data_IF_929417020887
#
_entry.id   IF_929417020887
#
_cell.length_a   1.000
_cell.length_b   1.000
_cell.length_c   1.000
_cell.angle_alpha   90.00
_cell.angle_beta   90.00
_cell.angle_gamma   90.00
#
_symmetry.space_group_name_H-M   'P 1'
#
loop_
_entity.id
_entity.type
_entity.pdbx_description
1 polymer ?
#
# COMPACT_ATOMS: atom_id res chain seq x y z
N UNK A 1 4.71 21.93 -0.43
CA UNK A 1 5.60 21.76 0.70
C UNK A 1 5.88 20.52 0.96
N UNK A 2 5.74 19.11 0.92
CA UNK A 2 6.40 18.11 0.28
C UNK A 2 7.22 17.92 -0.59
N UNK A 3 7.41 17.97 -1.70
CA UNK A 3 7.68 18.03 -2.64
C UNK A 3 8.76 19.06 -2.92
N UNK A 4 8.42 19.84 -2.51
CA UNK A 4 10.27 21.08 -1.74
C UNK A 4 10.69 20.87 -0.94
N UNK A 5 9.96 20.16 0.24
CA UNK A 5 10.88 19.79 0.94
C UNK A 5 12.09 18.69 0.80
N UNK A 6 11.17 17.46 0.50
CA UNK A 6 11.81 16.61 0.48
C UNK A 6 13.30 16.61 -0.85
N UNK A 7 13.05 17.49 -1.62
CA UNK A 7 14.26 17.57 -3.16
C UNK A 7 15.27 18.22 -2.04
N UNK A 8 14.89 19.79 -1.34
CA UNK A 8 15.83 19.97 -0.15
C UNK A 8 16.77 18.83 0.87
N UNK A 9 15.79 18.04 1.37
CA UNK A 9 16.10 17.07 2.18
C UNK A 9 17.72 16.10 1.55
N UNK A 10 16.75 15.59 0.25
CA UNK A 10 18.10 14.31 -0.25
C UNK A 10 18.91 15.07 -0.97
N UNK A 11 19.18 16.73 -1.48
CA UNK A 11 19.91 17.08 -2.36
C UNK A 11 21.09 17.79 -0.79
N UNK A 12 20.84 17.85 0.18
CA UNK A 12 21.17 18.49 1.66
C UNK A 12 21.02 19.99 1.79
N UNK A 13 20.07 20.60 0.83
CA UNK A 13 20.08 22.16 1.02
C UNK A 13 19.36 22.49 2.05
N UNK A 14 20.03 23.75 2.85
CA UNK A 14 19.47 23.80 4.61
C UNK A 14 17.87 24.75 3.82
N UNK A 15 17.24 24.35 5.00
CA UNK A 15 16.33 25.23 4.73
C UNK A 15 15.78 26.43 5.11
N UNK A 16 14.88 27.18 5.06
CA UNK A 16 14.65 28.88 5.48
C UNK A 16 14.61 29.06 6.90
N UNK A 17 14.52 28.08 7.54
CA UNK A 17 14.23 28.18 9.30
C UNK A 17 15.86 27.74 9.68
N UNK A 18 17.04 27.64 8.86
CA UNK A 18 18.24 27.22 8.91
C UNK A 18 18.78 26.03 9.59
N UNK A 19 18.00 24.79 9.66
CA UNK A 19 18.26 23.63 9.66
C UNK A 19 18.02 22.59 8.21
N UNK A 20 17.84 20.96 8.74
CA UNK A 20 18.00 20.19 7.71
C UNK A 20 16.65 20.29 6.50
N UNK A 21 16.16 20.33 5.53
CA UNK A 21 14.88 19.61 5.13
C UNK A 21 14.16 18.39 6.06
N UNK A 22 14.54 17.86 6.80
CA UNK A 22 13.85 16.86 7.26
C UNK A 22 12.70 17.34 8.28
N UNK A 23 12.46 18.69 8.65
CA UNK A 23 11.43 19.01 9.56
C UNK A 23 9.97 19.48 8.77
N UNK A 24 10.70 20.17 7.45
CA UNK A 24 10.15 20.76 6.25
C UNK A 24 9.65 19.26 5.71
N UNK A 25 9.86 18.39 5.36
CA UNK A 25 9.27 17.02 5.17
C UNK A 25 8.05 16.30 5.71
N UNK A 26 8.68 16.53 7.26
CA UNK A 26 7.67 15.91 8.38
C UNK A 26 6.42 17.13 8.41
N UNK A 27 6.51 18.20 8.26
CA UNK A 27 5.39 19.18 8.23
C UNK A 27 4.26 19.08 6.96
N UNK A 28 5.28 19.04 5.82
CA UNK A 28 4.75 18.39 4.46
C UNK A 28 3.71 17.43 4.63
N UNK A 29 4.51 15.83 4.85
CA UNK A 29 3.73 14.67 5.05
C UNK A 29 2.33 14.90 6.34
N UNK A 30 2.32 15.27 7.11
CA UNK A 30 1.77 15.69 8.08
C UNK A 30 0.27 16.68 7.41
N UNK A 31 0.39 17.77 6.72
CA UNK A 31 -0.43 18.58 6.43
C UNK A 31 -1.16 17.63 4.57
N UNK A 32 -0.54 17.22 4.39
CA UNK A 32 -1.25 16.29 3.39
C UNK A 32 -1.84 15.14 3.65
N UNK A 33 -1.33 14.36 5.32
CA UNK A 33 -2.01 12.87 5.46
C UNK A 33 -3.59 13.88 6.34
N UNK A 34 -3.58 14.88 7.15
CA UNK A 34 -4.61 15.82 7.27
C UNK A 34 -5.69 16.30 6.49
N UNK A 35 -5.06 16.88 5.25
CA UNK A 35 -6.12 16.84 4.12
C UNK A 35 -6.67 16.15 3.25
N UNK A 36 -6.12 14.99 3.52
CA UNK A 36 -6.83 13.94 2.98
C UNK A 36 -7.56 12.87 3.84
N UNK A 37 -7.65 13.10 5.01
CA UNK A 37 -8.09 12.12 6.11
C UNK A 37 -9.64 13.50 6.50
N UNK A 38 -9.20 14.70 6.38
CA UNK A 38 -10.39 15.69 6.46
C UNK A 38 -11.30 15.31 4.87
N UNK A 39 -10.69 15.32 4.01
CA UNK A 39 -11.41 15.39 2.67
C UNK A 39 -12.47 13.83 2.48
N UNK A 40 -11.39 12.77 3.23
CA UNK A 40 -12.27 11.46 3.38
C UNK A 40 -13.43 11.42 4.36
N UNK A 41 -13.21 12.39 5.58
CA UNK A 41 -14.51 12.58 6.41
C UNK A 41 -15.79 13.31 6.24
N UNK A 42 -15.47 14.80 4.90
CA UNK A 42 -16.32 14.73 4.26
C UNK A 42 -17.34 14.25 3.53
N UNK A 43 -16.17 13.13 2.45
CA UNK A 43 -17.64 12.30 1.57
C UNK A 43 -18.00 11.26 1.83
N UNK A 44 -17.75 10.73 3.87
CA UNK A 44 -18.20 9.90 4.64
C UNK A 44 -19.51 10.46 4.96
N UNK A 45 -19.98 11.76 5.05
CA UNK A 45 -20.99 12.68 5.42
C UNK A 45 -21.95 12.93 4.51
N UNK A 46 -21.42 13.12 3.52
CA UNK A 46 -22.06 13.62 2.41
C UNK A 46 -22.59 11.87 1.30
N UNK A 47 -22.01 10.88 1.80
CA UNK A 47 -22.52 9.41 1.41
C UNK A 47 -23.29 9.12 2.54
N UNK A 48 -23.07 9.18 3.52
CA UNK A 48 -23.51 8.54 4.86
C UNK A 48 -24.85 9.49 5.27
N UNK A 49 -24.66 10.75 5.79
CA UNK A 49 -25.88 11.54 6.22
C UNK A 49 -26.32 12.57 5.53
N UNK A 50 -25.51 12.73 4.77
CA UNK A 50 -26.41 13.60 3.76
C UNK A 50 -27.03 12.89 2.57
N UNK A 51 -26.83 11.41 2.32
CA UNK A 51 -27.46 10.42 1.73
C UNK A 51 -27.34 11.01 -0.13
N UNK A 52 -26.38 11.99 -0.51
CA UNK A 52 -26.24 12.52 -1.72
C UNK A 52 -25.59 11.21 -2.86
N UNK A 53 -24.85 9.93 -2.52
CA UNK A 53 -24.51 8.77 -3.12
C UNK A 53 -25.54 8.11 -3.74
N UNK A 54 -26.07 8.65 -4.50
CA UNK A 54 -27.05 8.39 -5.63
C UNK A 54 -26.63 7.19 -6.08
N UNK A 55 -27.70 5.90 -7.16
CA UNK A 55 -26.94 4.79 -7.68
C UNK A 55 -25.57 5.41 -8.77
N UNK A 56 -26.56 6.44 -9.66
CA UNK A 56 -25.46 7.02 -10.61
C UNK A 56 -24.17 7.65 -9.89
N UNK A 57 -23.93 8.33 -8.95
CA UNK A 57 -22.63 8.90 -8.29
C UNK A 57 -21.81 7.50 -7.63
N UNK A 58 -22.52 6.20 -7.67
CA UNK A 58 -21.78 5.36 -6.59
C UNK A 58 -21.14 4.86 -7.93
N UNK A 59 -21.85 4.42 -9.59
CA UNK A 59 -21.41 3.80 -10.47
C UNK A 59 -20.10 5.03 -10.90
N UNK A 60 -20.31 5.96 -10.68
CA UNK A 60 -19.02 7.22 -10.66
C UNK A 60 -17.90 6.57 -10.53
N UNK A 61 -18.23 6.64 -8.93
CA UNK A 61 -17.01 5.89 -8.07
C UNK A 61 -16.38 4.54 -8.44
N UNK A 62 -17.36 3.57 -8.97
CA UNK A 62 -16.78 2.42 -8.87
C UNK A 62 -15.94 2.71 -10.13
N UNK A 63 -16.28 3.13 -11.10
CA UNK A 63 -15.35 3.58 -12.37
C UNK A 63 -14.39 4.64 -12.33
N UNK A 64 -14.39 4.97 -10.86
CA UNK A 64 -12.62 6.04 -10.80
C UNK A 64 -11.94 4.84 -10.11
N UNK A 65 -12.52 4.54 -9.25
CA UNK A 65 -11.94 3.26 -8.29
C UNK A 65 -11.09 2.45 -9.53
N UNK A 66 -11.88 1.86 -10.53
CA UNK A 66 -11.29 0.58 -11.51
C UNK A 66 -9.95 1.42 -12.31
N UNK A 67 -10.10 2.86 -12.65
CA UNK A 67 -9.56 3.10 -13.51
C UNK A 67 -8.43 3.77 -12.87
N UNK A 68 -8.39 4.26 -11.77
CA UNK A 68 -7.26 4.07 -10.36
C UNK A 68 -6.51 2.70 -10.26
N UNK A 69 -7.20 2.10 -10.35
CA UNK A 69 -6.39 0.65 -9.89
C UNK A 69 -5.55 0.38 -11.89
N UNK A 70 -6.45 0.76 -12.50
CA UNK A 70 -5.56 0.38 -13.74
C UNK A 70 -4.57 0.79 -14.02
N UNK A 71 -4.19 2.52 -13.67
CA UNK A 71 -3.01 3.91 -13.84
C UNK A 71 -1.60 2.56 -12.61
N UNK A 72 -2.42 2.06 -11.47
CA UNK A 72 -1.34 1.70 -10.53
C UNK A 72 -0.79 0.29 -10.94
N UNK A 73 -1.62 -0.66 -12.16
CA UNK A 73 -1.15 -1.53 -12.68
C UNK A 73 -0.31 -1.35 -13.81
N UNK A 74 -0.50 -0.12 -14.37
CA UNK A 74 0.74 0.22 -15.89
C UNK A 74 1.93 0.58 -14.61
N UNK A 75 1.90 1.38 -13.82
CA UNK A 75 2.88 1.73 -12.87
C UNK A 75 3.80 0.91 -12.43
N UNK A 76 3.31 -0.43 -12.01
CA UNK A 76 3.72 -1.88 -11.50
C UNK A 76 4.47 -2.78 -12.55
N UNK A 77 3.63 -2.16 -14.16
CA UNK A 77 4.35 -2.97 -15.44
C UNK A 77 5.65 -1.97 -15.84
N UNK A 78 5.99 -1.11 -15.48
CA UNK A 78 7.14 -0.50 -15.60
C UNK A 78 8.49 -0.59 -14.78
N UNK A 79 7.56 -0.95 -13.47
CA UNK A 79 8.76 -1.65 -12.06
C UNK A 79 9.19 -2.68 -12.95
N UNK A 80 8.02 -3.59 -13.28
CA UNK A 80 8.43 -5.11 -13.41
C UNK A 80 9.76 -5.41 -14.66
N UNK A 81 9.07 -4.29 -15.88
CA UNK A 81 9.98 -4.29 -16.99
C UNK A 81 11.38 -3.55 -16.32
N UNK A 82 11.85 -2.48 -15.92
CA UNK A 82 13.38 -2.72 -14.98
C UNK A 82 13.69 -3.73 -14.90
N UNK A 83 13.17 -4.82 -13.84
CA UNK A 83 13.66 -6.02 -13.20
C UNK A 83 14.02 -6.95 -14.38
N UNK A 84 12.95 -7.12 -15.22
CA UNK A 84 13.29 -8.11 -16.32
C UNK A 84 14.38 -7.79 -17.59
N UNK A 85 14.81 -6.32 -17.96
CA UNK A 85 15.42 -5.69 -18.89
C UNK A 85 16.68 -5.97 -17.88
N UNK A 86 17.03 -5.76 -17.09
CA UNK A 86 18.66 -5.90 -16.08
C UNK A 86 18.68 -7.40 -15.83
N UNK A 87 17.29 -8.59 -15.53
CA UNK A 87 17.93 -9.91 -15.10
C UNK A 87 17.88 -10.79 -16.37
N UNK A 88 17.52 -10.39 -17.55
CA UNK A 88 17.16 -11.60 -18.66
C UNK A 88 18.65 -11.46 -19.90
N UNK A 89 19.32 -10.05 -19.30
CA UNK A 89 20.33 -9.29 -19.99
C UNK A 89 21.25 -8.81 -19.10
N UNK A 90 21.38 -9.12 -18.40
CA UNK A 90 22.91 -9.22 -16.98
C UNK A 90 23.92 -8.19 -17.79
N UNK A 91 24.53 -7.26 -17.21
CA UNK A 91 25.91 -6.64 -17.77
C UNK A 91 26.89 -7.46 -17.34
N UNK A 92 27.86 -7.38 -17.78
CA UNK A 92 29.11 -7.81 -17.68
C UNK A 92 29.61 -6.98 -16.48
N UNK A 93 29.17 -5.73 -15.83
CA UNK A 93 29.65 -5.33 -14.97
C UNK A 93 29.14 -6.39 -13.35
N UNK A 94 28.27 -6.79 -13.69
CA UNK A 94 27.52 -7.60 -12.74
C UNK A 94 27.92 -9.38 -12.78
N UNK A 95 29.21 -9.49 -13.68
CA UNK A 95 29.48 -10.93 -13.42
C UNK A 95 28.71 -11.86 -15.33
N UNK A 96 28.03 -10.76 -15.76
CA UNK A 96 26.82 -11.53 -16.76
C UNK A 96 26.12 -12.45 -16.12
N UNK A 97 25.76 -12.37 -14.88
CA UNK A 97 24.76 -13.54 -14.54
C UNK A 97 23.84 -13.10 -13.90
N UNK A 98 23.01 -13.02 -13.41
CA UNK A 98 21.51 -12.93 -12.32
C UNK A 98 20.87 -14.09 -11.11
N UNK A 99 21.15 -14.39 -9.85
CA UNK A 99 21.57 -12.76 -9.29
C UNK A 99 23.30 -12.26 -9.97
N UNK A 100 23.44 -10.76 -9.40
CA UNK A 100 24.74 -10.19 -9.69
C UNK A 100 25.85 -11.47 -8.32
N UNK A 101 27.01 -11.18 -8.79
CA UNK A 101 28.08 -12.10 -8.26
C UNK A 101 28.02 -11.00 -6.68
N UNK A 102 27.89 -11.95 -5.73
CA UNK A 102 28.10 -11.60 -4.43
C UNK A 102 27.17 -11.10 -3.20
N UNK A 103 25.82 -11.23 -4.15
CA UNK A 103 24.93 -10.71 -3.45
C UNK A 103 23.78 -12.10 -3.18
N UNK A 104 24.04 -12.03 -1.60
CA UNK A 104 22.99 -13.03 -1.59
C UNK A 104 22.03 -13.20 -1.34
N UNK A 105 21.14 -13.66 -2.07
CA UNK A 105 19.81 -13.55 -2.20
C UNK A 105 18.68 -14.26 -0.92
N UNK A 106 17.39 -13.67 -0.81
CA UNK A 106 16.43 -14.35 0.08
C UNK A 106 16.20 -15.48 -0.34
N UNK A 107 15.94 -16.51 0.72
CA UNK A 107 15.16 -17.79 0.16
C UNK A 107 13.33 -17.60 -0.25
N UNK A 108 13.08 -17.95 -1.27
CA UNK A 108 11.34 -17.88 -1.14
C UNK A 108 10.50 -18.70 -0.55
N UNK A 109 11.38 -19.65 -0.05
CA UNK A 109 10.39 -20.88 1.11
C UNK A 109 10.37 -20.51 1.79
N UNK A 110 10.71 -19.54 2.65
CA UNK A 110 10.63 -18.94 3.83
C UNK A 110 9.85 -17.76 4.05
N UNK A 111 9.92 -16.59 5.03
CA UNK A 111 9.74 -15.77 4.98
C UNK A 111 8.26 -15.10 3.47
N UNK A 112 9.07 -15.33 2.66
CA UNK A 112 8.47 -14.72 1.27
C UNK A 112 6.66 -15.16 1.06
N UNK A 113 7.28 -16.83 1.49
CA UNK A 113 6.09 -17.77 1.14
C UNK A 113 5.06 -17.59 1.87
N UNK A 114 5.71 -17.32 3.55
CA UNK A 114 4.73 -17.07 4.59
C UNK A 114 3.57 -16.12 4.17
N UNK A 115 4.29 -14.74 3.60
CA UNK A 115 3.90 -13.35 3.22
C UNK A 115 2.51 -13.91 2.34
N UNK A 116 3.57 -14.42 1.30
CA UNK A 116 1.58 -14.76 0.29
C UNK A 116 0.99 -15.57 0.88
N UNK A 117 1.15 -16.81 1.41
CA UNK A 117 -0.13 -17.23 2.44
C UNK A 117 -0.87 -16.13 3.55
N UNK A 118 -0.19 -15.02 3.82
CA UNK A 118 -0.59 -14.28 4.46
C UNK A 118 -1.73 -12.89 4.08
N UNK A 119 -1.15 -12.83 2.90
CA UNK A 119 -1.75 -12.20 1.75
C UNK A 119 -2.88 -12.96 1.12
N UNK A 120 -3.03 -14.31 0.48
CA UNK A 120 -4.07 -15.03 -0.11
C UNK A 120 -5.03 -15.54 1.29
N UNK A 121 -4.94 -15.23 2.43
CA UNK A 121 -5.47 -15.41 3.64
C UNK A 121 -6.43 -14.39 3.76
N UNK A 122 -5.68 -13.33 3.70
CA UNK A 122 -6.85 -11.66 4.00
C UNK A 122 -7.88 -12.02 2.97
N UNK A 123 -7.24 -11.84 1.85
CA UNK A 123 -8.44 -11.75 0.43
C UNK A 123 -9.36 -13.03 0.85
N UNK A 124 -9.33 -14.22 1.02
CA UNK A 124 -10.30 -15.11 1.98
C UNK A 124 -11.19 -14.66 2.42
N UNK A 125 -10.83 -13.97 4.00
CA UNK A 125 -11.49 -13.66 5.37
C UNK A 125 -12.48 -12.36 4.55
N UNK A 126 -11.75 -11.26 4.16
CA UNK A 126 -12.19 -9.75 3.42
C UNK A 126 -13.18 -10.51 2.47
N UNK A 127 -13.15 -11.45 1.57
CA UNK A 127 -14.58 -12.02 0.59
C UNK A 127 -15.51 -12.51 2.06
N UNK A 128 -15.36 -13.22 2.65
CA UNK A 128 -16.33 -13.44 3.39
C UNK A 128 -17.23 -12.56 4.35
N UNK A 129 -16.15 -11.76 4.86
CA UNK A 129 -16.48 -10.28 5.15
C UNK A 129 -17.83 -9.72 4.54
N UNK A 130 -17.12 -9.80 3.38
CA UNK A 130 -17.98 -9.05 2.05
C UNK A 130 -19.70 -9.64 2.04
N UNK A 131 -18.92 -10.83 2.23
CA UNK A 131 -20.91 -11.80 1.91
C UNK A 131 -21.71 -11.63 3.17
N UNK A 132 -20.68 -11.52 4.42
CA UNK A 132 -21.48 -11.32 5.65
C UNK A 132 -22.28 -9.83 5.64
N UNK A 133 -21.77 -9.09 5.20
CA UNK A 133 -22.56 -7.44 5.25
C UNK A 133 -23.82 -7.98 4.37
N UNK A 134 -23.61 -8.43 2.81
CA UNK A 134 -24.96 -8.65 1.90
C UNK A 134 -26.04 -9.68 2.81
N UNK A 135 -25.72 -10.37 3.70
CA UNK A 135 -25.83 -10.91 4.24
C UNK A 135 -27.19 -10.50 5.62
N UNK A 136 -26.38 -9.16 5.79
CA UNK A 136 -26.82 -8.69 6.89
C UNK A 136 -26.68 -9.28 8.66
N UNK A 137 -25.63 -10.52 8.29
CA UNK A 137 -24.68 -10.91 9.19
C UNK A 137 -23.60 -10.36 9.96
N UNK A 138 -23.85 -9.18 10.67
CA UNK A 138 -23.03 -8.03 11.36
C UNK A 138 -21.54 -8.94 11.91
N UNK A 139 -21.65 -10.16 12.90
CA UNK A 139 -20.76 -10.48 13.51
C UNK A 139 -19.70 -11.05 12.08
N UNK A 140 -20.61 -11.66 11.43
CA UNK A 140 -19.56 -12.21 10.67
C UNK A 140 -18.46 -11.64 10.35
N UNK A 141 -19.23 -10.15 9.64
CA UNK A 141 -18.75 -8.93 9.03
C UNK A 141 -17.35 -8.58 9.56
N UNK A 142 -17.83 -7.95 10.85
CA UNK A 142 -16.69 -7.81 11.92
C UNK A 142 -15.34 -8.67 12.31
N UNK A 143 -15.55 -10.09 12.60
CA UNK A 143 -15.43 -10.93 12.63
C UNK A 143 -13.95 -11.13 11.10
N UNK A 144 -14.88 -11.33 9.97
CA UNK A 144 -13.81 -11.11 8.65
C UNK A 144 -12.81 -9.92 8.51
N UNK A 145 -13.58 -8.96 8.94
CA UNK A 145 -12.45 -7.60 8.72
C UNK A 145 -11.82 -7.67 9.55
N UNK A 146 -12.01 -7.66 10.92
CA UNK A 146 -10.80 -8.37 11.88
C UNK A 146 -9.70 -9.17 11.65
N UNK A 147 -9.69 -10.37 11.14
CA UNK A 147 -9.08 -11.40 10.82
C UNK A 147 -7.66 -11.28 9.50
N UNK A 148 -8.66 -10.38 8.37
CA UNK A 148 -8.30 -9.72 7.43
C UNK A 148 -7.15 -8.25 7.22
N UNK A 149 -7.89 -7.21 8.73
CA UNK A 149 -6.74 -6.32 9.40
C UNK A 149 -5.20 -6.86 10.24
N UNK A 150 -5.73 -7.77 11.01
CA UNK A 150 -4.75 -9.23 11.69
C UNK A 150 -3.26 -9.48 10.55
N UNK A 151 -3.88 -10.17 9.72
CA UNK A 151 -2.98 -10.75 8.54
C UNK A 151 -2.38 -9.68 7.90
N UNK A 152 -3.28 -8.22 7.38
CA UNK A 152 -2.09 -7.43 6.64
C UNK A 152 -1.24 -6.57 7.49
N UNK A 153 -1.77 -6.49 8.88
CA UNK A 153 -0.83 -6.07 9.81
C UNK A 153 0.47 -7.06 9.55
N UNK A 154 0.52 -7.96 10.18
CA UNK A 154 1.28 -9.86 10.48
C UNK A 154 2.15 -9.51 8.65
N UNK A 155 1.56 -9.45 7.80
CA UNK A 155 2.69 -9.41 6.86
C UNK A 155 3.51 -7.98 6.56
N UNK A 156 2.78 -7.25 6.93
CA UNK A 156 3.56 -5.49 7.33
C UNK A 156 5.01 -6.17 7.75
N UNK A 157 4.48 -6.89 9.11
CA UNK A 157 5.72 -6.82 10.17
C UNK A 157 7.03 -7.93 9.76
N UNK A 158 6.42 -8.83 8.99
CA UNK A 158 7.11 -9.64 8.43
C UNK A 158 7.76 -9.05 7.51
N UNK A 159 7.59 -8.62 6.20
CA UNK A 159 8.34 -7.34 5.37
C UNK A 159 9.29 -6.97 5.91
N UNK A 160 8.90 -6.06 7.02
CA UNK A 160 9.64 -5.24 8.04
C UNK A 160 11.23 -6.12 8.52
N UNK A 161 10.70 -7.20 8.80
CA UNK A 161 11.87 -8.29 9.23
C UNK A 161 12.89 -8.55 7.92
N UNK A 162 12.03 -9.23 6.89
CA UNK A 162 12.97 -9.19 5.73
C UNK A 162 13.83 -8.23 5.57
N UNK A 163 13.15 -6.96 5.51
CA UNK A 163 14.39 -5.72 4.77
C UNK A 163 15.44 -5.89 6.04
N UNK A 164 15.21 -5.95 7.26
CA UNK A 164 16.20 -5.64 8.43
C UNK A 164 17.29 -6.91 7.87
N UNK A 165 16.53 -8.36 8.07
CA UNK A 165 17.92 -9.41 7.57
C UNK A 165 18.54 -9.35 6.29
N UNK A 166 18.22 -9.08 5.27
CA UNK A 166 18.49 -8.95 4.18
C UNK A 166 19.87 -8.62 3.95
N UNK A 167 20.71 -9.15 3.03
CA UNK A 167 22.07 -9.18 2.90
C UNK A 167 22.61 -8.38 2.29
N UNK A 168 21.69 -7.31 1.64
CA UNK A 168 22.10 -6.26 0.43
C UNK A 168 20.87 -5.14 0.85
N UNK A 169 21.44 -4.06 0.14
CA UNK A 169 20.49 -2.85 0.28
C UNK A 169 20.45 -2.20 -0.76
N UNK A 170 19.01 -1.10 -0.93
CA UNK A 170 18.88 -0.38 -2.17
C UNK A 170 20.09 -0.05 -2.86
N UNK A 171 21.66 0.10 -2.30
CA UNK A 171 22.35 0.84 -2.83
C UNK A 171 23.37 -0.34 -3.47
N UNK A 172 23.08 -1.80 -3.49
CA UNK A 172 23.92 -2.66 -4.09
C UNK A 172 23.57 -2.81 -5.30
N UNK A 173 23.56 -2.02 -6.20
CA UNK A 173 23.65 -2.25 -7.91
C UNK A 173 22.28 -1.71 -8.20
N UNK A 174 21.91 -2.51 -9.30
CA UNK A 174 20.44 -2.93 -10.00
C UNK A 174 19.45 -3.89 -9.51
N UNK A 175 20.25 -4.95 -8.46
CA UNK A 175 19.80 -5.78 -8.23
C UNK A 175 18.73 -5.21 -6.80
N UNK A 176 20.14 -4.79 -6.06
CA UNK A 176 18.79 -3.97 -4.60
C UNK A 176 17.85 -2.51 -4.93
N UNK A 177 18.18 -1.93 -6.32
CA UNK A 177 17.21 -0.95 -6.27
C UNK A 177 15.89 -1.39 -7.05
N UNK A 178 16.09 -2.73 -7.87
CA UNK A 178 14.74 -2.95 -8.13
C UNK A 178 14.00 -3.77 -7.23
N UNK A 179 14.71 -4.77 -6.34
CA UNK A 179 14.04 -5.20 -5.53
C UNK A 179 13.38 -4.51 -4.54
N UNK A 180 14.17 -3.78 -3.76
CA UNK A 180 13.63 -2.46 -2.76
C UNK A 180 13.08 -1.92 -3.02
N UNK A 181 12.82 -1.16 -4.54
CA UNK A 181 11.56 -0.15 -5.35
C UNK A 181 10.58 -1.05 -5.60
N UNK A 182 10.69 -2.50 -6.04
CA UNK A 182 9.10 -3.07 -6.80
C UNK A 182 8.49 -3.22 -5.13
N UNK A 183 9.15 -4.06 -4.04
CA UNK A 183 8.92 -4.74 -3.07
C UNK A 183 8.59 -3.54 -1.94
N UNK A 184 9.45 -2.73 -1.94
CA UNK A 184 8.91 -0.81 -1.27
C UNK A 184 7.86 -0.33 -1.62
N UNK A 185 7.22 -0.48 -3.01
CA UNK A 185 6.52 0.32 -3.16
C UNK A 185 4.84 -0.71 -2.96
N UNK A 186 5.10 -2.04 -3.43
CA UNK A 186 4.02 -2.86 -2.59
C UNK A 186 3.65 -2.35 -1.16
N UNK A 187 4.86 -2.65 -1.11
CA UNK A 187 4.77 -2.71 0.94
C UNK A 187 3.91 -1.25 1.45
N UNK A 188 4.11 -0.30 0.45
CA UNK A 188 3.07 1.25 0.66
C UNK A 188 2.06 0.94 0.24
N UNK A 189 1.73 0.31 -0.80
CA UNK A 189 0.11 -0.06 -1.13
C UNK A 189 -0.43 -1.32 -0.33
N UNK A 190 0.15 -2.02 0.29
CA UNK A 190 -0.68 -2.64 1.76
C UNK A 190 -0.71 -1.97 3.01
N UNK A 191 0.25 -1.00 3.45
CA UNK A 191 -0.43 -0.02 4.35
C UNK A 191 -1.21 0.97 4.00
N UNK A 192 -1.40 1.52 2.88
CA UNK A 192 -2.93 2.37 2.79
C UNK A 192 -3.92 1.24 2.10
N UNK A 193 -4.06 0.11 1.53
CA UNK A 193 -5.19 -0.65 1.72
C UNK A 193 -5.51 -1.28 3.04
N UNK A 194 -4.42 -1.27 4.11
CA UNK A 194 -4.98 -1.41 5.70
C UNK A 194 -5.26 -0.82 6.06
N UNK A 195 -4.96 0.57 5.80
CA UNK A 195 -5.79 1.60 6.30
C UNK A 195 -6.87 2.29 6.17
N UNK A 196 -7.40 2.07 4.35
CA UNK A 196 -8.62 2.14 4.18
C UNK A 196 -9.51 0.90 4.15
N UNK A 197 -9.45 -0.19 4.54
CA UNK A 197 -9.46 -1.42 5.84
C UNK A 197 -10.24 -1.27 6.80
N UNK A 198 -9.65 -0.38 7.69
CA UNK A 198 -9.12 0.30 9.22
C UNK A 198 -10.57 1.05 9.23
N UNK A 199 -10.44 2.12 7.85
CA UNK A 199 -11.53 2.72 7.97
C UNK A 199 -13.10 2.15 7.87
N UNK A 200 -13.13 1.50 6.97
CA UNK A 200 -14.41 0.62 6.55
C UNK A 200 -14.85 -0.33 7.68
N UNK A 201 -14.07 -1.02 8.69
CA UNK A 201 -13.94 -1.76 9.88
C UNK A 201 -14.28 -0.63 10.75
N UNK A 202 -13.95 0.77 11.47
CA UNK A 202 -14.65 1.46 12.02
C UNK A 202 -16.01 2.11 11.71
N UNK A 203 -15.96 2.63 10.35
CA UNK A 203 -17.50 2.33 9.87
C UNK A 203 -18.61 1.33 10.12
N UNK A 204 -18.34 -0.04 9.85
CA UNK A 204 -19.14 -0.98 10.30
C UNK A 204 -19.24 -0.99 11.59
N UNK A 205 -18.81 -1.21 12.30
CA UNK A 205 -18.54 -0.66 13.88
C UNK A 205 -19.99 0.74 14.24
N UNK A 206 -19.47 1.56 13.64
CA UNK A 206 -20.56 2.42 13.70
C UNK A 206 -21.91 2.89 12.56
N UNK A 207 -22.32 1.13 12.10
CA UNK A 207 -23.07 1.37 11.64
C UNK A 207 -23.55 2.22 10.27
N UNK A 208 -22.62 2.56 9.94
CA UNK A 208 -22.82 3.51 8.42
C UNK A 208 -22.83 2.75 7.38
N UNK A 209 -22.91 1.31 7.18
CA UNK A 209 -22.93 0.43 6.15
C UNK A 209 -24.03 -0.16 6.25
N UNK A 210 -24.99 -0.83 4.89
CA UNK A 210 -25.85 -1.12 5.32
C UNK A 210 -25.40 -2.41 4.03
N UNK A 211 -26.49 -3.45 3.76
CA UNK A 211 -26.32 -4.69 2.72
C UNK A 211 -26.45 -3.73 1.39
N UNK A 212 -27.57 -3.17 1.41
CA UNK A 212 -27.53 -2.46 -0.14
C UNK A 212 -26.64 -0.89 -0.57
N UNK A 213 -26.13 -0.50 0.09
CA UNK A 213 -24.99 0.63 0.43
C UNK A 213 -23.82 0.99 1.37
N UNK A 214 -22.61 -0.08 0.43
CA UNK A 214 -21.19 -0.05 1.33
C UNK A 214 -19.88 0.34 0.82
N UNK A 215 -20.45 1.18 -0.50
CA UNK A 215 -19.90 2.12 -0.96
C UNK A 215 -18.92 3.27 -0.75
N UNK A 216 -18.46 3.74 -0.58
CA UNK A 216 -17.75 5.17 -0.16
C UNK A 216 -17.62 5.50 0.80
#
# INVERSE_FOLDING_TARGET
ILTSAAVMYFNGYANPLGGSGALLVGIGLATTVAAMALWFRDVVAEGTFLGDHTILVQKGITMGVALFIISEVFFFISVFWAFFHSSLSPTVELGAQWPPVGIATINPFELPLLNTILLLSSGATVTYAHHSVIEGNRRGAILGTLMTLIFAVLFTICQGIEYLNAGFTIADGVFGSTFFFSTGFHGVHVIIGTLFIAVAFFRMLSYHLTDHHHLG
#
